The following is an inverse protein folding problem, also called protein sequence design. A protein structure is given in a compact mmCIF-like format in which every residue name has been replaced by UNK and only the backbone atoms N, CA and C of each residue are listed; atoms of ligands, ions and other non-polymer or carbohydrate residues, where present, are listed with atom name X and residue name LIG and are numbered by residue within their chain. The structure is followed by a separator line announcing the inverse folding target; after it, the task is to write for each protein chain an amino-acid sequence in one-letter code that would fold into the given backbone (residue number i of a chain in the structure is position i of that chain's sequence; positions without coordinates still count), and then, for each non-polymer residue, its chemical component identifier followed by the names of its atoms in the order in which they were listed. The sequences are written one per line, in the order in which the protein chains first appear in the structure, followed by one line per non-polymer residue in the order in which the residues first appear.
data_IF_598700322285
#
_entry.id   IF_598700322285
#
_cell.length_a   1.000
_cell.length_b   1.000
_cell.length_c   1.000
_cell.angle_alpha   90.00
_cell.angle_beta   90.00
_cell.angle_gamma   90.00
#
_symmetry.space_group_name_H-M   'P 1'
#
loop_
_entity.id
_entity.type
_entity.pdbx_description
1 polymer ?
#
# COMPACT_ATOMS: atom_id res chain seq x y z
N UNK A 1 10.12 1.55 5.19
CA UNK A 1 9.23 1.38 5.98
C UNK A 1 8.17 0.06 5.01
N UNK A 2 7.18 0.32 4.31
CA UNK A 2 6.77 -0.59 3.52
C UNK A 2 7.23 -2.03 3.16
N UNK A 3 8.39 -1.81 2.57
CA UNK A 3 8.98 -2.91 2.08
C UNK A 3 10.00 -4.05 3.09
N UNK A 4 10.07 -3.12 4.06
CA UNK A 4 10.68 -3.47 5.45
C UNK A 4 9.42 -4.32 6.17
N UNK A 5 8.06 -3.95 6.59
CA UNK A 5 7.46 -4.46 7.06
C UNK A 5 6.57 -5.87 5.84
N UNK A 6 7.17 -5.88 4.57
CA UNK A 6 6.35 -6.28 3.98
C UNK A 6 7.97 -7.88 3.99
N UNK A 7 8.27 -7.67 4.08
CA UNK A 7 9.28 -8.76 4.30
C UNK A 7 9.70 -9.52 5.70
N UNK A 8 9.48 -8.58 7.37
CA UNK A 8 9.33 -8.81 7.66
C UNK A 8 8.65 -9.76 8.44
N UNK A 9 7.19 -9.68 7.53
CA UNK A 9 5.66 -10.75 7.77
C UNK A 9 6.19 -12.07 6.77
N UNK A 10 7.00 -11.85 5.85
CA UNK A 10 7.72 -13.55 5.22
C UNK A 10 8.30 -14.26 6.00
N UNK A 11 9.31 -13.46 6.76
CA UNK A 11 10.00 -13.69 7.92
C UNK A 11 9.12 -14.58 8.94
N UNK A 12 8.37 -13.95 9.24
CA UNK A 12 7.53 -14.80 10.77
C UNK A 12 6.31 -15.47 9.86
N UNK A 13 5.84 -15.71 8.54
CA UNK A 13 5.73 -16.73 8.00
C UNK A 13 6.19 -17.83 8.06
N UNK A 14 7.67 -17.33 7.39
CA UNK A 14 8.51 -18.69 7.35
C UNK A 14 8.85 -19.35 9.09
N UNK A 15 8.93 -18.88 10.01
CA UNK A 15 8.63 -19.24 10.86
C UNK A 15 7.73 -19.88 11.92
N UNK A 16 6.83 -19.97 11.02
CA UNK A 16 5.36 -20.07 11.77
C UNK A 16 4.89 -19.50 13.17
N UNK A 17 5.06 -18.24 13.01
CA UNK A 17 4.76 -17.16 13.83
C UNK A 17 3.63 -16.21 13.45
N UNK A 18 3.56 -16.34 11.99
CA UNK A 18 2.40 -15.00 11.58
C UNK A 18 1.34 -15.38 12.00
N UNK A 19 0.45 -16.61 12.16
CA UNK A 19 -0.74 -17.04 12.74
C UNK A 19 -0.84 -16.82 14.03
N UNK A 20 0.34 -16.19 14.76
CA UNK A 20 0.48 -16.06 16.55
C UNK A 20 -0.19 -14.26 16.51
N UNK A 21 -0.04 -13.72 15.47
CA UNK A 21 -0.31 -12.01 15.65
C UNK A 21 -1.64 -11.73 15.74
N UNK A 22 -2.21 -11.38 17.01
CA UNK A 22 -3.24 -10.72 17.02
C UNK A 22 -3.64 -9.50 16.16
N UNK A 23 -2.74 -8.29 16.50
CA UNK A 23 -2.72 -7.22 15.93
C UNK A 23 -1.72 -6.76 15.16
N UNK A 24 -1.71 -6.24 14.07
CA UNK A 24 -0.89 -5.44 13.25
C UNK A 24 -1.23 -4.32 13.19
N UNK A 25 -0.02 -3.59 13.55
CA UNK A 25 -0.36 -2.05 13.87
C UNK A 25 0.39 -1.56 12.44
N UNK A 26 0.42 0.00 12.32
CA UNK A 26 1.68 0.75 11.26
C UNK A 26 0.97 1.94 11.08
N UNK A 27 2.49 2.76 11.18
CA UNK A 27 1.84 4.47 10.95
C UNK A 27 2.71 4.90 9.66
N UNK A 28 2.75 6.01 9.05
CA UNK A 28 3.29 6.31 7.82
C UNK A 28 3.57 5.28 7.03
N UNK A 29 4.69 5.19 6.06
CA UNK A 29 4.70 4.03 5.38
C UNK A 29 4.85 2.53 5.60
N UNK A 30 4.36 2.22 6.97
CA UNK A 30 4.00 1.08 6.97
C UNK A 30 2.52 0.74 6.45
N UNK A 31 1.89 1.89 6.55
CA UNK A 31 0.50 1.62 6.37
C UNK A 31 0.06 1.05 5.40
N UNK A 32 0.86 1.51 4.00
CA UNK A 32 1.23 1.36 2.35
C UNK A 32 1.57 -0.21 2.30
N UNK A 33 1.90 -0.70 3.07
CA UNK A 33 2.37 -1.98 3.26
C UNK A 33 0.78 -2.75 3.71
N UNK A 34 0.50 -2.37 4.67
CA UNK A 34 -0.82 -3.43 5.37
C UNK A 34 -2.20 -2.40 4.23
N UNK A 35 -2.25 -1.66 3.56
CA UNK A 35 -3.31 -1.39 2.76
C UNK A 35 -3.15 -1.87 1.24
N UNK A 36 -1.73 -2.43 0.94
CA UNK A 36 -1.43 -3.38 0.04
C UNK A 36 -2.29 -4.78 0.00
N UNK A 37 -1.62 -5.29 1.73
CA UNK A 37 -1.85 -6.78 2.12
C UNK A 37 -3.76 -6.73 2.19
N UNK A 38 -4.25 -5.62 2.73
CA UNK A 38 -5.44 -5.95 3.26
C UNK A 38 -6.43 -6.04 1.98
N UNK A 39 -6.07 -5.50 0.84
CA UNK A 39 -6.55 -5.46 -0.47
C UNK A 39 -6.96 -6.87 -1.07
N UNK A 40 -6.08 -8.24 -0.62
CA UNK A 40 -6.08 -9.40 -0.54
C UNK A 40 -6.95 -10.33 0.51
N UNK A 41 -8.30 -10.58 1.05
CA UNK A 41 -8.88 -11.11 2.21
C UNK A 41 -8.14 -11.47 2.84
N UNK A 42 -7.70 -12.89 1.73
CA UNK A 42 -6.84 -14.13 2.47
C UNK A 42 -5.15 -13.97 2.57
N UNK A 43 -4.60 -12.76 2.22
CA UNK A 43 -3.29 -12.39 2.11
C UNK A 43 -2.47 -12.97 2.99
N UNK A 44 -2.87 -13.20 4.66
CA UNK A 44 -1.49 -14.34 5.39
C UNK A 44 -1.85 -15.47 4.96
N UNK A 45 -2.10 -16.42 4.57
CA UNK A 45 -2.43 -17.79 3.67
C UNK A 45 -1.16 -17.77 2.31
N UNK A 46 -1.68 -16.45 1.40
CA UNK A 46 -1.15 -16.31 -0.13
C UNK A 46 0.30 -15.38 0.11
N UNK A 47 0.62 -15.26 1.51
CA UNK A 47 1.71 -14.22 1.38
C UNK A 47 2.73 -13.91 0.41
N UNK A 48 3.63 -15.21 -0.43
CA UNK A 48 4.00 -15.38 -0.89
C UNK A 48 3.26 -14.53 -2.74
N UNK A 49 2.39 -15.14 -2.83
CA UNK A 49 1.60 -14.41 -4.29
C UNK A 49 1.53 -12.72 -4.02
N UNK A 50 1.15 -12.65 -2.55
CA UNK A 50 0.91 -11.26 -2.44
C UNK A 50 2.04 -10.27 -2.66
N UNK A 51 3.50 -10.50 -2.04
CA UNK A 51 4.43 -10.15 -2.18
C UNK A 51 4.87 -9.50 -3.83
N UNK A 52 4.44 -11.11 -4.47
CA UNK A 52 4.73 -10.95 -5.82
C UNK A 52 3.96 -9.58 -6.70
N UNK A 53 2.83 -9.55 -6.36
CA UNK A 53 1.86 -8.53 -6.73
C UNK A 53 2.44 -7.06 -6.34
N UNK A 54 2.61 -7.65 -5.14
CA UNK A 54 3.20 -5.65 -4.37
C UNK A 54 4.26 -5.63 -5.16
N UNK A 55 5.61 -6.21 -5.34
CA UNK A 55 6.75 -6.23 -6.07
C UNK A 55 6.76 -6.25 -7.77
N UNK A 56 5.41 -6.32 -7.89
CA UNK A 56 5.16 -6.13 -9.94
C UNK A 56 4.52 -4.48 -9.64
N UNK A 57 3.41 -4.40 -8.88
CA UNK A 57 3.38 -2.94 -8.47
C UNK A 57 3.85 -2.40 -8.41
N UNK A 58 5.31 -2.18 -8.01
CA UNK A 58 6.09 -1.28 -7.58
C UNK A 58 6.93 -0.88 -8.62
N UNK A 59 7.52 -1.79 -9.23
CA UNK A 59 8.33 -1.81 -11.00
C UNK A 59 7.63 -1.83 -11.76
N UNK A 60 5.85 -1.42 -11.87
CA UNK A 60 5.13 -1.08 -12.74
C UNK A 60 5.55 0.47 -13.14
N UNK A 61 5.06 0.99 -14.70
CA UNK A 61 4.86 2.36 -14.41
C UNK A 61 4.39 3.10 -13.59
N UNK A 62 4.42 4.42 -13.32
CA UNK A 62 3.48 5.24 -12.01
C UNK A 62 2.34 5.41 -13.00
N UNK A 63 1.26 5.67 -12.72
CA UNK A 63 -0.07 6.20 -12.78
C UNK A 63 0.43 7.74 -14.11
N UNK A 64 -0.80 7.82 -14.76
CA UNK A 64 -0.35 8.77 -15.85
C UNK A 64 -0.52 10.19 -15.10
N UNK A 65 0.10 11.30 -15.59
CA UNK A 65 -0.25 12.38 -15.75
C UNK A 65 -1.95 12.86 -15.80
N UNK A 66 -2.57 12.17 -16.46
CA UNK A 66 -4.37 12.37 -16.75
C UNK A 66 -4.80 12.04 -15.56
N UNK A 67 -4.78 10.76 -15.15
CA UNK A 67 -4.98 10.13 -14.03
C UNK A 67 -5.10 11.11 -13.08
N UNK A 68 -3.84 11.59 -12.74
CA UNK A 68 -3.47 12.53 -11.41
C UNK A 68 -4.30 13.65 -11.45
N UNK A 69 -4.36 14.53 -12.59
CA UNK A 69 -5.24 15.58 -12.39
C UNK A 69 -6.43 15.33 -12.46
N UNK A 70 -6.82 13.94 -12.87
CA UNK A 70 -7.87 13.87 -12.60
C UNK A 70 -8.76 13.35 -10.82
N UNK A 71 -7.59 12.92 -10.58
CA UNK A 71 -7.94 12.37 -9.14
C UNK A 71 -7.74 13.78 -8.50
N UNK A 72 -6.49 14.20 -8.50
CA UNK A 72 -6.61 16.20 -7.98
C UNK A 72 -7.75 16.75 -8.58
N UNK A 73 -8.49 16.90 -9.11
CA UNK A 73 -9.88 17.09 -9.54
C UNK A 73 -11.10 16.86 -8.35
N UNK A 74 -10.85 15.76 -8.29
CA UNK A 74 -11.54 15.35 -7.42
C UNK A 74 -11.50 15.15 -6.03
N UNK A 75 -10.10 15.28 -5.48
CA UNK A 75 -10.09 16.21 -4.40
C UNK A 75 -10.42 17.66 -3.88
N UNK A 76 -10.32 18.54 -4.99
CA UNK A 76 -10.32 19.72 -5.09
C UNK A 76 -12.09 20.02 -4.90
N UNK A 77 -12.80 19.24 -5.70
CA UNK A 77 -14.02 19.12 -5.13
C UNK A 77 -14.67 19.25 -3.58
N UNK A 78 -14.07 18.34 -2.51
CA UNK A 78 -14.09 17.87 -1.17
C UNK A 78 -14.13 19.64 -0.44
N UNK A 79 -15.03 19.20 0.04
CA UNK A 79 -15.19 20.83 1.25
C UNK A 79 -13.81 21.12 1.97
N UNK A 80 -13.04 19.69 2.14
CA UNK A 80 -11.74 19.77 3.13
C UNK A 80 -10.38 19.27 2.61
N UNK A 81 -10.15 20.14 1.01
CA UNK A 81 -8.68 20.27 0.90
C UNK A 81 -7.96 20.46 1.48
N UNK A 82 -7.22 19.94 0.94
CA UNK A 82 -5.56 20.28 1.45
C UNK A 82 -4.26 20.00 1.17
N UNK A 83 -2.89 20.55 1.28
CA UNK A 83 -1.99 19.71 1.07
C UNK A 83 -2.02 18.21 1.21
N UNK A 84 -2.45 17.42 2.20
CA UNK A 84 -2.09 15.96 2.30
C UNK A 84 -2.93 15.20 0.72
N UNK A 85 -4.12 16.15 0.41
CA UNK A 85 -4.86 15.97 -1.00
C UNK A 85 -3.59 15.55 -2.14
N UNK A 86 -3.12 16.88 -2.19
CA UNK A 86 -2.17 17.24 -2.84
C UNK A 86 -0.76 16.06 -2.99
N UNK A 87 -0.41 15.88 -1.67
CA UNK A 87 0.88 14.94 -1.45
C UNK A 87 0.42 13.98 -1.73
N UNK A 88 -1.25 13.00 -1.30
CA UNK A 88 -1.61 12.09 -2.16
C UNK A 88 -1.47 11.55 -3.50
N UNK A 89 -1.79 12.68 -4.11
CA UNK A 89 -1.95 12.38 -5.92
C UNK A 89 -0.46 12.27 -6.10
N UNK A 90 0.61 12.97 -5.71
CA UNK A 90 1.56 13.28 -6.30
C UNK A 90 2.76 11.95 -5.66
N UNK A 91 2.44 11.40 -4.31
CA UNK A 91 3.15 10.37 -3.71
C UNK A 91 2.54 9.09 -3.36
N UNK A 92 1.58 8.96 -3.48
CA UNK A 92 0.77 7.62 -2.51
C UNK A 92 -0.24 7.17 -3.24
N UNK A 93 -0.27 7.96 -4.70
CA UNK A 93 -0.90 7.31 -6.28
C UNK A 93 0.47 6.57 -7.36
N UNK A 94 1.48 7.17 -6.94
CA UNK A 94 2.94 6.16 -7.36
C UNK A 94 3.45 4.91 -7.14
N UNK A 95 2.63 4.80 -5.26
CA UNK A 95 3.30 3.54 -4.58
C UNK A 95 2.28 2.37 -4.73
N UNK A 96 1.32 2.91 -4.00
CA UNK A 96 -0.08 2.10 -3.49
C UNK A 96 -0.66 1.71 -4.92
N UNK A 97 -0.45 2.38 -6.14
CA UNK A 97 -1.34 3.03 -7.01
C UNK A 97 -3.15 2.15 -7.27
N UNK A 98 -3.61 3.27 -6.47
CA UNK A 98 -4.37 3.47 -6.44
C UNK A 98 -5.45 4.71 -7.46
#
# INVERSE_FOLDING_TARGET
AMVALLECLIQLDKAGLLDCILYLCGVSGSTWCMASLYKEPDWSTKLDTVKDKIVERLNSPGVSWAEKVAKLKKYYMKDSFSLTDLWAVLFVTSYVKE
#
